data_IF_515525237889
#
_entry.id   IF_515525237889
#
_cell.length_a   1.000
_cell.length_b   1.000
_cell.length_c   1.000
_cell.angle_alpha   90.00
_cell.angle_beta   90.00
_cell.angle_gamma   90.00
#
_symmetry.space_group_name_H-M   'P 1'
#
loop_
_entity.id
_entity.type
_entity.pdbx_description
1 polymer ?
#
# COMPACT_ATOMS: atom_id res chain seq x y z
N UNK A 1 3.38 23.42 13.60
CA UNK A 1 2.38 22.54 13.07
C UNK A 1 0.78 22.96 13.96
N UNK A 2 -0.14 23.61 13.29
CA UNK A 2 -1.27 23.89 13.90
C UNK A 2 -2.16 22.56 14.21
N UNK A 3 -2.42 22.26 14.89
CA UNK A 3 -3.41 21.27 15.77
C UNK A 3 -4.39 20.66 14.14
N UNK A 4 -5.56 21.56 13.80
CA UNK A 4 -5.93 21.04 12.38
C UNK A 4 -5.44 20.88 11.32
N UNK A 5 -4.09 21.91 10.90
CA UNK A 5 -3.04 20.83 10.33
C UNK A 5 -2.44 19.47 10.43
N UNK A 6 -2.62 18.85 11.47
CA UNK A 6 -2.38 17.20 12.25
C UNK A 6 -3.59 16.62 11.35
N UNK A 7 -4.60 17.27 11.94
CA UNK A 7 -5.71 15.91 11.78
C UNK A 7 -6.01 16.28 10.29
N UNK A 8 -5.50 17.22 9.01
CA UNK A 8 -5.68 17.22 7.45
C UNK A 8 -4.42 16.08 7.34
N UNK A 9 -2.94 16.12 7.92
CA UNK A 9 -2.25 15.40 7.36
C UNK A 9 -2.36 13.66 7.94
N UNK A 10 -3.58 13.49 8.99
CA UNK A 10 -3.39 12.54 9.81
C UNK A 10 -4.65 12.04 8.13
N UNK A 11 -5.72 12.75 7.95
CA UNK A 11 -6.35 11.96 7.10
C UNK A 11 -5.80 12.04 5.68
N UNK A 12 -5.14 13.00 5.31
CA UNK A 12 -4.34 12.32 4.18
C UNK A 12 -3.03 10.74 3.88
N UNK A 13 -2.87 11.10 5.21
CA UNK A 13 -1.73 9.74 5.19
C UNK A 13 -3.16 8.40 5.21
N UNK A 14 -3.98 8.75 5.70
CA UNK A 14 -4.71 7.77 5.90
C UNK A 14 -5.26 7.19 4.44
N UNK A 15 -5.69 8.11 3.61
CA UNK A 15 -6.40 8.14 1.98
C UNK A 15 -4.92 7.41 1.51
N UNK A 16 -3.69 7.99 1.77
CA UNK A 16 -2.49 6.86 0.70
C UNK A 16 -2.58 5.57 1.36
N UNK A 17 -2.60 5.13 2.44
CA UNK A 17 -2.63 3.89 3.25
C UNK A 17 -3.76 3.01 2.63
N UNK A 18 -4.98 3.55 2.21
CA UNK A 18 -6.03 2.76 1.71
C UNK A 18 -5.65 3.00 0.19
N UNK A 19 -5.39 3.39 -0.53
CA UNK A 19 -4.88 3.50 -2.34
C UNK A 19 -3.59 2.64 -2.05
N UNK A 20 -2.96 2.46 -1.26
CA UNK A 20 -1.41 1.50 -1.48
C UNK A 20 -2.62 0.40 -1.42
N UNK A 21 -3.11 0.24 -0.17
CA UNK A 21 -3.89 -1.04 -0.11
C UNK A 21 -4.55 -1.65 -1.21
N UNK A 22 -5.75 -0.63 -1.62
CA UNK A 22 -5.81 -0.99 -3.14
C UNK A 22 -4.92 -1.62 -3.92
N UNK A 23 -3.78 -1.28 -4.08
CA UNK A 23 -2.79 -1.88 -5.16
C UNK A 23 -2.65 -3.19 -5.20
N UNK A 24 -2.10 -3.73 -3.63
CA UNK A 24 -1.77 -4.66 -3.16
C UNK A 24 -2.73 -5.67 -3.02
N UNK A 25 -4.16 -5.37 -2.99
CA UNK A 25 -4.95 -6.19 -2.86
C UNK A 25 -5.48 -7.32 -4.42
N UNK A 26 -4.88 -5.87 -5.13
CA UNK A 26 -5.17 -6.54 -6.96
C UNK A 26 -3.98 -7.43 -6.85
N UNK A 27 -4.83 -8.88 -7.25
CA UNK A 27 -4.12 -10.38 -7.23
C UNK A 27 -3.35 -9.88 -8.43
N UNK A 28 -3.89 -9.64 -9.53
CA UNK A 28 -2.81 -9.36 -10.84
C UNK A 28 -1.95 -8.24 -10.73
N UNK A 29 -1.61 -7.29 -9.76
CA UNK A 29 0.00 -6.69 -9.26
C UNK A 29 0.54 -7.63 -8.76
N UNK A 30 -0.01 -8.95 -7.78
CA UNK A 30 0.70 -10.16 -6.97
C UNK A 30 1.50 -11.03 -7.14
N UNK A 31 0.47 -11.79 -8.58
CA UNK A 31 0.49 -12.86 -9.14
C UNK A 31 1.43 -12.58 -10.27
N UNK A 32 2.50 -13.38 -10.41
CA UNK A 32 3.10 -13.48 -12.06
C UNK A 32 2.22 -14.91 -12.58
N UNK A 33 2.25 -14.64 -13.82
CA UNK A 33 1.36 -15.94 -14.66
C UNK A 33 2.20 -16.62 -15.95
N UNK A 34 2.35 -17.53 -15.55
CA UNK A 34 3.42 -18.42 -16.79
C UNK A 34 2.93 -19.78 -17.58
N UNK A 35 2.40 -19.31 -18.72
CA UNK A 35 1.97 -20.18 -20.25
C UNK A 35 3.66 -21.41 -20.42
N UNK A 36 2.87 -22.58 -20.30
CA UNK A 36 3.94 -23.50 -21.08
C UNK A 36 3.02 -23.81 -21.69
N UNK A 37 3.67 -23.90 -22.73
CA UNK A 37 3.25 -24.52 -24.48
C UNK A 37 3.76 -26.09 -24.33
N UNK A 38 3.28 -26.84 -24.44
CA UNK A 38 3.57 -28.34 -24.36
C UNK A 38 3.73 -28.74 -25.65
N UNK A 39 5.04 -27.95 -26.60
CA UNK A 39 4.86 -28.57 -27.65
C UNK A 39 5.66 -30.23 -28.33
N UNK A 40 6.26 -30.28 -27.21
CA UNK A 40 6.69 -31.97 -27.19
C UNK A 40 5.24 -33.13 -26.73
N UNK A 41 4.32 -32.62 -26.69
CA UNK A 41 3.07 -33.47 -26.84
C UNK A 41 2.94 -33.72 -27.96
N UNK A 42 2.81 -33.02 -29.17
CA UNK A 42 2.75 -32.94 -30.38
C UNK A 42 3.92 -33.41 -30.98
N UNK A 43 4.85 -32.82 -30.77
CA UNK A 43 6.38 -33.13 -31.63
C UNK A 43 6.88 -33.68 -30.85
N UNK A 44 7.70 -34.63 -30.90
CA UNK A 44 8.62 -35.57 -29.41
C UNK A 44 9.41 -35.18 -29.35
N UNK A 45 10.28 -34.12 -30.66
CA UNK A 45 11.04 -33.73 -30.97
C UNK A 45 11.56 -32.21 -30.59
N UNK A 46 10.37 -31.35 -30.13
CA UNK A 46 10.31 -30.08 -29.61
C UNK A 46 10.07 -30.12 -28.32
N UNK A 47 11.17 -28.95 -27.76
CA UNK A 47 11.17 -28.80 -26.64
C UNK A 47 9.60 -27.69 -25.67
N UNK A 48 9.12 -27.55 -24.46
CA UNK A 48 7.98 -27.10 -24.20
C UNK A 48 8.83 -25.82 -24.15
N UNK A 49 7.72 -24.69 -24.39
CA UNK A 49 8.20 -23.78 -23.93
C UNK A 49 7.26 -22.83 -22.97
N UNK A 50 8.05 -21.94 -22.12
CA UNK A 50 7.84 -21.33 -20.59
C UNK A 50 7.91 -19.78 -20.96
N UNK A 51 6.58 -19.09 -20.69
CA UNK A 51 6.60 -17.85 -21.26
C UNK A 51 6.01 -17.43 -20.25
N UNK A 52 7.05 -16.11 -19.46
CA UNK A 52 6.27 -15.57 -18.15
C UNK A 52 5.78 -14.07 -18.57
N UNK A 53 4.04 -14.43 -18.28
CA UNK A 53 3.21 -13.32 -18.79
C UNK A 53 3.60 -12.01 -17.62
N UNK A 54 3.89 -10.76 -18.33
CA UNK A 54 3.72 -9.78 -17.64
C UNK A 54 2.21 -9.31 -17.20
N UNK A 55 1.73 -8.71 -16.14
CA UNK A 55 0.40 -8.56 -16.04
C UNK A 55 0.43 -7.17 -16.34
N UNK A 56 -1.30 -6.63 -17.31
CA UNK A 56 -1.06 -5.49 -17.94
C UNK A 56 -1.65 -4.37 -17.27
N UNK A 57 -1.12 -4.37 -16.16
CA UNK A 57 -1.39 -3.71 -14.77
C UNK A 57 -0.49 -2.33 -14.72
N UNK A 58 -0.81 -1.14 -14.35
CA UNK A 58 0.28 -0.19 -13.92
C UNK A 58 1.32 -0.30 -12.90
N UNK A 59 0.87 -1.21 -12.14
CA UNK A 59 1.78 -1.62 -10.75
C UNK A 59 2.25 -2.94 -11.01
N UNK A 60 2.45 -3.72 -12.07
CA UNK A 60 2.93 -4.65 -11.98
C UNK A 60 4.40 -4.99 -11.76
N UNK A 61 4.96 -5.33 -10.89
CA UNK A 61 6.33 -5.21 -10.25
C UNK A 61 6.69 -4.44 -9.45
N UNK A 62 5.59 -3.51 -9.30
CA UNK A 62 6.33 -2.52 -8.48
C UNK A 62 5.77 -2.70 -7.19
N UNK A 63 5.35 -3.90 -6.46
CA UNK A 63 4.71 -4.40 -5.27
C UNK A 63 5.85 -3.84 -4.30
N UNK A 64 7.04 -4.56 -4.31
CA UNK A 64 7.77 -4.48 -3.30
C UNK A 64 7.95 -2.84 -2.91
N UNK A 65 7.83 -2.14 -3.90
CA UNK A 65 8.43 -0.42 -3.68
C UNK A 65 6.72 0.01 -3.00
N UNK A 66 6.04 -0.60 -3.76
CA UNK A 66 4.79 -0.14 -2.83
C UNK A 66 4.44 -0.62 -1.47
N UNK A 67 5.07 -1.86 -1.01
CA UNK A 67 5.27 -2.35 0.26
C UNK A 67 6.16 -1.53 1.05
N UNK A 68 6.84 -1.09 0.39
CA UNK A 68 8.42 0.15 1.11
C UNK A 68 7.79 1.30 1.52
N UNK A 69 6.66 1.75 0.44
CA UNK A 69 5.90 3.14 0.49
C UNK A 69 4.85 3.04 2.25
N UNK A 70 3.90 1.66 1.84
CA UNK A 70 3.40 1.17 2.83
C UNK A 70 4.10 1.83 4.44
N UNK A 71 5.18 0.63 4.75
CA UNK A 71 5.53 1.10 6.21
C UNK A 71 6.43 2.59 6.37
N UNK A 72 6.89 3.00 4.85
CA UNK A 72 6.65 4.78 5.48
C UNK A 72 5.69 5.62 5.58
N UNK A 73 5.29 5.16 5.17
CA UNK A 73 3.67 5.89 5.64
C UNK A 73 2.86 5.76 6.95
N UNK A 74 3.20 4.27 7.46
CA UNK A 74 2.85 3.82 8.69
C UNK A 74 3.99 4.37 9.77
N UNK A 75 5.18 4.90 9.49
CA UNK A 75 6.29 5.35 10.50
C UNK A 75 5.92 6.97 10.29
N UNK A 76 5.31 7.54 9.40
CA UNK A 76 5.20 8.52 9.32
C UNK A 76 4.06 9.03 10.20
N UNK A 77 2.73 8.21 10.02
CA UNK A 77 1.45 8.41 11.01
C UNK A 77 1.81 7.73 12.40
N UNK A 78 2.70 6.82 12.73
CA UNK A 78 3.39 6.96 14.23
C UNK A 78 3.64 7.95 14.68
N UNK A 79 4.55 8.63 13.74
CA UNK A 79 5.49 9.90 14.33
C UNK A 79 4.48 10.98 14.58
N UNK A 80 3.75 11.62 13.41
CA UNK A 80 2.15 11.93 13.96
C UNK A 80 1.34 12.21 15.10
N UNK A 81 1.11 10.81 15.06
CA UNK A 81 0.27 10.42 16.55
C UNK A 81 0.68 11.30 17.54
N UNK A 82 1.59 10.63 17.88
CA UNK A 82 2.54 10.94 19.27
C UNK A 82 2.57 12.50 19.11
N UNK A 83 3.05 12.91 18.53
CA UNK A 83 3.19 14.28 18.04
C UNK A 83 1.76 15.14 18.79
N UNK A 84 0.67 15.18 18.09
CA UNK A 84 -0.63 15.31 18.10
C UNK A 84 -1.02 15.17 19.51
N UNK A 85 -0.92 13.53 20.34
CA UNK A 85 -0.94 13.42 21.82
C UNK A 85 -0.28 14.12 22.40
N UNK A 86 1.04 14.00 22.27
CA UNK A 86 1.85 15.11 23.39
C UNK A 86 1.47 17.19 23.02
N UNK A 87 0.59 17.31 22.35
CA UNK A 87 0.11 18.33 21.83
C UNK A 87 -0.60 18.73 22.72
N UNK A 88 -1.77 17.38 22.72
CA UNK A 88 -3.34 17.34 23.10
C UNK A 88 -3.25 17.51 25.01
N UNK A 89 -2.07 16.80 25.29
CA UNK A 89 -1.74 16.19 26.60
C UNK A 89 -1.09 17.79 27.34
N UNK A 90 -0.52 18.48 26.64
CA UNK A 90 0.12 19.94 26.96
C UNK A 90 -1.19 21.17 27.23
N UNK A 91 -2.27 20.93 26.49
CA UNK A 91 -3.05 21.14 27.00
C UNK A 91 -4.04 21.82 28.08
N UNK A 92 -4.24 22.36 28.52
CA UNK A 92 -4.70 22.24 30.31
C UNK A 92 -6.53 22.00 29.72
N UNK A 93 -6.58 21.54 28.87
CA UNK A 93 -8.39 21.60 28.51
C UNK A 93 -8.52 19.96 27.80
N UNK A 94 -9.96 19.55 28.36
CA UNK A 94 -9.79 18.54 27.91
C UNK A 94 -11.09 18.54 26.65
N UNK A 95 -10.05 18.32 25.51
CA UNK A 95 -10.68 18.54 23.98
C UNK A 95 -11.64 16.77 23.96
N UNK A 96 -11.55 15.92 24.53
CA UNK A 96 -11.88 14.81 24.33
C UNK A 96 -13.61 14.78 24.64
N UNK A 97 -13.74 15.60 25.98
CA UNK A 97 -15.42 16.01 25.72
C UNK A 97 -15.57 16.74 24.09
N UNK A 98 -15.56 17.78 23.94
CA UNK A 98 -15.83 18.23 22.74
C UNK A 98 -15.63 17.65 21.32
N UNK A 99 -15.54 16.17 21.23
CA UNK A 99 -15.44 15.77 19.87
C UNK A 99 -15.91 14.38 20.02
N UNK A 100 -17.58 14.71 20.17
CA UNK A 100 -18.86 13.84 20.54
C UNK A 100 -19.86 14.31 19.42
N UNK A 101 -19.66 14.11 18.21
CA UNK A 101 -20.65 13.71 16.73
C UNK A 101 -19.69 13.54 15.71
#
# INVERSE_FOLDING_TARGET
>A
MNLKEAFRYQNKLQALLDEAQGILDCDSNVTNVANTYLRHKVMAEAEDETILDLPQTEYAQQITDIARFMLYLLEEKGRLFAAIRKAKDALDMDMDSEVSL
#
